data_IF_555029743841
#
_entry.id   IF_555029743841
#
_cell.length_a   1.000
_cell.length_b   1.000
_cell.length_c   1.000
_cell.angle_alpha   90.00
_cell.angle_beta   90.00
_cell.angle_gamma   90.00
#
_symmetry.space_group_name_H-M   'P 1'
#
loop_
_entity.id
_entity.type
_entity.pdbx_description
1 polymer ?
#
# COMPACT_ATOMS: atom_id res chain seq x y z
N UNK A 1 -12.99 -6.44 -0.76
CA UNK A 1 -11.60 -6.01 -0.94
C UNK A 1 -11.68 -5.30 -0.51
N UNK A 2 -10.92 -4.46 0.41
CA UNK A 2 -10.95 -3.30 1.37
C UNK A 2 -10.18 -2.00 0.57
N UNK A 3 -10.57 -1.27 0.66
CA UNK A 3 -9.71 0.25 0.53
C UNK A 3 -8.45 0.45 1.80
N UNK A 4 -7.22 0.58 1.81
CA UNK A 4 -6.73 1.04 2.40
C UNK A 4 -5.44 2.55 1.84
N UNK A 5 -5.19 3.42 2.96
CA UNK A 5 -5.28 4.62 3.17
C UNK A 5 -4.09 4.48 3.90
N UNK A 6 -2.44 4.37 3.06
CA UNK A 6 -1.39 4.32 3.19
C UNK A 6 -0.40 5.57 3.61
N UNK A 7 0.00 5.85 5.13
CA UNK A 7 1.08 6.79 5.36
C UNK A 7 2.02 6.55 5.73
N UNK A 8 2.93 6.51 4.78
CA UNK A 8 4.79 6.44 4.68
C UNK A 8 5.21 7.42 4.27
N UNK A 9 6.27 7.47 5.35
CA UNK A 9 7.26 8.81 4.77
C UNK A 9 8.58 8.30 4.31
N UNK A 10 9.25 6.91 4.32
CA UNK A 10 9.96 6.29 3.87
C UNK A 10 9.12 6.13 2.62
N UNK A 11 10.17 6.10 1.37
CA UNK A 11 9.81 5.30 0.27
C UNK A 11 9.73 4.29 -0.32
N UNK A 12 11.31 3.46 0.19
CA UNK A 12 11.54 2.14 0.13
C UNK A 12 10.18 1.15 0.49
N UNK A 13 9.78 1.53 2.07
CA UNK A 13 8.91 1.17 3.00
C UNK A 13 7.41 1.16 2.15
N UNK A 14 7.13 2.62 1.73
CA UNK A 14 5.82 2.35 1.18
C UNK A 14 5.46 1.51 -0.10
N UNK A 15 6.92 1.64 -0.84
CA UNK A 15 6.90 0.73 -2.48
C UNK A 15 6.34 -0.71 -1.90
N UNK A 16 6.87 -1.23 -0.94
CA UNK A 16 6.94 -2.58 -0.13
C UNK A 16 5.48 -2.81 -0.18
N UNK A 17 4.90 -1.98 0.84
CA UNK A 17 3.60 -2.33 1.13
C UNK A 17 2.26 -1.76 0.02
N UNK A 18 2.37 -1.13 -0.72
CA UNK A 18 2.16 -0.69 -1.84
C UNK A 18 1.94 -2.09 -2.47
N UNK A 19 2.99 -2.95 -3.19
CA UNK A 19 3.22 -4.37 -3.66
C UNK A 19 2.36 -5.25 -3.15
N UNK A 20 2.74 -5.13 -1.48
CA UNK A 20 2.18 -6.50 -0.87
C UNK A 20 0.57 -6.15 -0.85
N UNK A 21 0.20 -5.11 -0.77
CA UNK A 21 -1.54 -4.91 -0.74
C UNK A 21 -1.82 -5.27 -2.07
N UNK A 22 -1.65 -4.67 -2.73
CA UNK A 22 -2.37 -4.78 -4.13
C UNK A 22 -1.83 -6.20 -4.72
N UNK A 23 -1.16 -6.69 -3.97
CA UNK A 23 -0.80 -8.39 -4.59
C UNK A 23 -2.10 -9.39 -4.15
N UNK A 24 -2.45 -8.72 -2.86
CA UNK A 24 -3.48 -9.17 -1.83
C UNK A 24 -5.25 -8.64 -2.34
N UNK A 25 -5.15 -7.99 -3.65
CA UNK A 25 -6.61 -7.15 -3.97
C UNK A 25 -6.75 -6.40 -3.33
N UNK A 26 -5.90 -5.61 -2.45
CA UNK A 26 -6.35 -4.23 -1.37
C UNK A 26 -6.15 -3.04 -2.62
N UNK A 27 -7.36 -2.22 -2.54
CA UNK A 27 -6.89 -0.98 -3.28
C UNK A 27 -6.12 0.26 -2.53
N UNK A 28 -4.95 0.66 -2.89
CA UNK A 28 -4.11 0.97 -2.23
C UNK A 28 -4.36 3.06 -2.59
N UNK A 29 -4.67 3.66 -1.60
CA UNK A 29 -4.51 5.46 -1.87
C UNK A 29 -2.88 5.91 -0.89
N UNK A 30 -2.62 6.28 -1.37
CA UNK A 30 -1.25 7.07 -0.25
C UNK A 30 -1.32 8.67 -0.70
#
# INVERSE_FOLDING_TARGET
MGKVLLIEDDTEIRLALVRALSERGHVVRS
#
